data_IF_615676959702
#
_entry.id   IF_615676959702
#
_cell.length_a   1.000
_cell.length_b   1.000
_cell.length_c   1.000
_cell.angle_alpha   90.00
_cell.angle_beta   90.00
_cell.angle_gamma   90.00
#
_symmetry.space_group_name_H-M   'P 1'
#
loop_
_entity.id
_entity.type
_entity.pdbx_description
1 polymer ?
#
# COMPACT_ATOMS: atom_id res chain seq x y z
N UNK A 1 -30.49 8.22 -7.69
CA UNK A 1 -30.23 7.48 -6.64
C UNK A 1 -28.97 7.82 -6.69
N UNK A 2 -27.73 7.99 -5.79
CA UNK A 2 -26.56 8.19 -5.40
C UNK A 2 -26.37 6.63 -3.99
N UNK A 3 -24.98 6.82 -4.11
CA UNK A 3 -24.12 6.50 -3.21
C UNK A 3 -24.42 7.30 -1.98
N UNK A 4 -24.78 8.36 -2.00
CA UNK A 4 -24.90 9.95 -0.21
C UNK A 4 -26.28 8.97 -0.24
N UNK A 5 -27.49 8.77 -0.80
CA UNK A 5 -28.74 8.65 -1.12
C UNK A 5 -29.13 7.53 -1.57
N UNK A 6 -28.78 6.13 -1.05
CA UNK A 6 -29.52 4.82 -2.17
C UNK A 6 -30.62 5.08 -1.45
N UNK A 7 -31.64 4.88 -2.20
CA UNK A 7 -33.20 4.42 -2.46
C UNK A 7 -33.17 3.31 -2.45
N UNK A 8 -32.69 2.31 -2.46
CA UNK A 8 -32.58 1.10 -2.28
C UNK A 8 -32.67 0.51 -0.57
N UNK A 9 -32.27 1.67 0.32
CA UNK A 9 -32.48 1.65 1.73
C UNK A 9 -33.62 1.83 1.89
N UNK A 10 -34.92 2.02 1.58
CA UNK A 10 -35.78 2.51 1.72
C UNK A 10 -36.78 1.34 1.16
N UNK A 11 -36.30 0.25 0.55
CA UNK A 11 -37.14 -0.51 0.24
C UNK A 11 -37.14 -2.23 0.75
N UNK A 12 -38.12 -3.26 1.52
CA UNK A 12 -38.30 -4.15 2.34
C UNK A 12 -36.49 -4.91 1.91
N UNK A 13 -36.62 -4.98 0.87
CA UNK A 13 -35.44 -5.88 0.46
C UNK A 13 -34.17 -5.53 -0.75
N UNK A 14 -33.31 -5.78 -0.49
CA UNK A 14 -31.91 -5.52 -1.96
C UNK A 14 -32.74 -6.08 -3.10
N UNK A 15 -32.49 -5.42 -3.94
CA UNK A 15 -33.04 -6.39 -5.10
C UNK A 15 -32.49 -7.92 -5.41
N UNK A 16 -31.31 -7.87 -4.89
CA UNK A 16 -30.35 -9.40 -5.57
C UNK A 16 -29.89 -9.67 -6.59
N UNK A 17 -29.59 -8.13 -7.45
CA UNK A 17 -29.77 -8.43 -9.24
C UNK A 17 -27.96 -9.00 -9.08
N UNK A 18 -27.63 -9.82 -9.91
CA UNK A 18 -26.48 -10.73 -10.44
C UNK A 18 -25.99 -11.05 -11.68
N UNK A 19 -25.01 -10.54 -12.29
CA UNK A 19 -24.57 -10.70 -13.58
C UNK A 19 -23.61 -9.22 -14.01
N UNK A 20 -23.62 -9.74 -15.04
CA UNK A 20 -22.90 -8.35 -15.71
C UNK A 20 -23.51 -7.11 -15.24
N UNK A 21 -22.71 -6.20 -14.65
CA UNK A 21 -23.22 -4.71 -14.25
C UNK A 21 -22.09 -4.05 -14.39
N UNK A 22 -22.07 -2.90 -14.99
CA UNK A 22 -21.69 -1.84 -15.40
C UNK A 22 -20.25 -1.31 -13.72
N UNK A 23 -21.08 -1.45 -12.56
CA UNK A 23 -20.88 -0.87 -11.39
C UNK A 23 -20.89 -1.89 -10.72
N UNK A 24 -20.08 -2.48 -10.05
CA UNK A 24 -20.73 -4.03 -9.46
C UNK A 24 -20.40 -3.41 -7.62
N UNK A 25 -21.24 -3.67 -7.07
CA UNK A 25 -22.01 -3.21 -5.75
C UNK A 25 -21.55 -4.22 -4.39
N UNK A 26 -20.94 -4.12 -3.32
CA UNK A 26 -21.49 -5.27 -2.55
C UNK A 26 -22.46 -4.72 -1.46
N UNK A 27 -23.70 -4.75 -1.43
CA UNK A 27 -24.71 -4.35 -0.73
C UNK A 27 -25.15 -5.18 0.78
N UNK A 28 -25.40 -4.66 1.97
CA UNK A 28 -25.80 -5.66 3.17
C UNK A 28 -26.84 -4.79 3.78
N UNK A 29 -28.09 -4.90 3.65
CA UNK A 29 -29.26 -4.37 4.54
C UNK A 29 -29.34 -5.28 5.86
N UNK A 30 -29.67 -4.41 6.71
CA UNK A 30 -29.41 -5.44 7.90
C UNK A 30 -30.51 -4.34 9.38
N UNK A 31 -31.53 -4.83 9.37
CA UNK A 31 -31.99 -4.11 10.73
C UNK A 31 -32.09 -4.42 11.62
N UNK A 32 -31.64 -3.24 12.71
CA UNK A 32 -30.77 -3.44 14.41
C UNK A 32 -32.19 -2.74 14.97
N UNK A 33 -32.84 -3.34 15.95
CA UNK A 33 -33.46 -2.79 16.71
C UNK A 33 -32.93 -3.09 18.29
N UNK A 34 -32.52 -1.63 19.01
CA UNK A 34 -31.97 -1.07 19.80
C UNK A 34 -32.94 -0.80 20.91
N UNK A 35 -32.87 -1.42 22.15
CA UNK A 35 -33.88 -0.71 23.25
C UNK A 35 -33.39 0.42 24.18
N UNK A 36 -33.39 0.95 25.02
CA UNK A 36 -33.28 2.72 25.75
C UNK A 36 -31.79 1.49 26.12
N UNK A 37 -30.85 2.10 26.64
CA UNK A 37 -29.41 1.55 27.65
C UNK A 37 -29.07 0.74 27.29
N UNK A 38 -29.17 -0.20 25.83
CA UNK A 38 -28.56 -1.29 25.23
C UNK A 38 -27.79 -0.66 24.10
N UNK A 39 -26.77 -1.99 23.48
CA UNK A 39 -25.76 -1.47 22.73
C UNK A 39 -25.63 -2.94 22.02
N UNK A 40 -25.88 -2.52 20.39
CA UNK A 40 -25.89 -3.60 19.53
C UNK A 40 -24.21 -3.74 18.98
N UNK A 41 -23.89 -5.07 18.93
CA UNK A 41 -22.49 -4.79 18.14
C UNK A 41 -22.28 -5.64 16.66
N UNK A 42 -22.11 -5.14 15.83
CA UNK A 42 -22.18 -5.75 14.36
C UNK A 42 -20.96 -5.87 13.84
N UNK A 43 -20.35 -7.19 13.82
CA UNK A 43 -18.86 -7.48 13.12
C UNK A 43 -19.21 -7.74 11.47
N UNK A 44 -18.53 -7.05 10.72
CA UNK A 44 -18.35 -7.03 9.20
C UNK A 44 -17.21 -7.31 9.26
N UNK A 45 -17.22 -8.77 8.23
CA UNK A 45 -15.73 -9.26 7.95
C UNK A 45 -16.25 -9.19 6.33
N UNK A 46 -15.15 -8.89 5.51
CA UNK A 46 -14.49 -8.28 4.68
C UNK A 46 -12.78 -9.01 4.08
N UNK A 47 -13.50 -9.96 2.75
CA UNK A 47 -12.43 -11.13 2.33
C UNK A 47 -12.35 -10.64 0.75
N UNK A 48 -11.32 -11.35 0.43
CA UNK A 48 -11.44 -11.74 -0.74
C UNK A 48 -10.25 -13.38 -1.13
N UNK A 49 -10.56 -14.52 -1.74
CA UNK A 49 -10.28 -15.57 -2.23
C UNK A 49 -10.44 -15.93 -3.33
N UNK A 50 -9.41 -16.65 -3.75
CA UNK A 50 -9.21 -17.53 -5.08
C UNK A 50 -10.24 -18.59 -5.55
N UNK A 51 -11.21 -18.56 -4.81
CA UNK A 51 -12.02 -19.30 -5.15
C UNK A 51 -13.38 -19.44 -3.94
N UNK A 52 -14.52 -20.04 -4.53
CA UNK A 52 -15.91 -19.62 -3.33
C UNK A 52 -15.56 -20.69 -1.79
N UNK A 53 -14.92 -21.48 -2.26
CA UNK A 53 -14.56 -22.22 -0.71
C UNK A 53 -13.75 -21.59 -0.19
N UNK A 54 -12.50 -21.61 -0.33
CA UNK A 54 -11.45 -20.35 0.60
C UNK A 54 -12.40 -19.48 0.93
N UNK A 55 -13.16 -18.71 0.40
CA UNK A 55 -13.78 -17.35 0.89
C UNK A 55 -15.29 -17.89 2.25
N UNK A 56 -15.29 -19.36 2.18
CA UNK A 56 -16.38 -19.63 2.81
C UNK A 56 -15.32 -19.81 3.70
N UNK A 57 -14.81 -20.75 3.69
CA UNK A 57 -13.73 -20.89 4.84
C UNK A 57 -13.27 -19.87 5.67
N UNK A 58 -12.95 -18.78 5.21
CA UNK A 58 -12.40 -17.48 6.04
C UNK A 58 -13.42 -17.22 6.65
N UNK A 59 -14.60 -17.16 5.90
CA UNK A 59 -15.70 -16.81 6.12
C UNK A 59 -15.93 -17.20 7.57
N UNK A 60 -16.34 -18.44 8.10
CA UNK A 60 -16.25 -19.45 9.12
C UNK A 60 -15.25 -19.81 10.05
N UNK A 61 -13.93 -19.06 9.49
CA UNK A 61 -13.14 -19.36 10.09
C UNK A 61 -12.77 -17.68 11.22
N UNK A 62 -13.59 -16.77 10.15
CA UNK A 62 -13.43 -15.39 11.43
C UNK A 62 -14.83 -15.12 12.00
N UNK A 63 -15.70 -16.01 11.41
CA UNK A 63 -17.04 -15.89 12.71
C UNK A 63 -16.72 -15.81 14.19
N UNK A 64 -15.79 -16.68 14.48
CA UNK A 64 -15.49 -16.99 15.86
C UNK A 64 -14.76 -15.49 16.64
N UNK A 65 -15.75 -14.78 17.53
CA UNK A 65 -14.99 -13.38 18.05
C UNK A 65 -13.14 -13.74 19.18
N UNK A 66 -13.37 -15.29 19.25
CA UNK A 66 -11.98 -15.22 19.94
C UNK A 66 -10.48 -15.08 18.71
N UNK A 67 -11.30 -15.57 17.28
CA UNK A 67 -10.28 -15.86 16.08
C UNK A 67 -9.99 -14.45 15.87
N UNK A 68 -10.91 -13.85 15.51
CA UNK A 68 -10.84 -12.45 15.21
C UNK A 68 -10.16 -11.30 16.13
N UNK A 69 -10.21 -11.57 17.58
CA UNK A 69 -9.71 -10.90 18.58
C UNK A 69 -7.98 -11.35 18.56
N UNK A 70 -7.41 -12.66 18.37
CA UNK A 70 -6.53 -13.02 18.10
C UNK A 70 -5.91 -12.78 16.81
N UNK A 71 -6.48 -12.65 15.45
CA UNK A 71 -5.58 -11.83 14.64
C UNK A 71 -5.13 -10.33 14.70
N UNK A 72 -6.18 -9.30 15.47
CA UNK A 72 -5.85 -7.97 15.42
C UNK A 72 -4.39 -8.25 16.33
N UNK A 73 -4.44 -9.10 17.83
CA UNK A 73 -3.20 -9.28 18.55
C UNK A 73 -1.56 -9.67 17.62
N UNK A 74 -2.62 -10.46 16.83
CA UNK A 74 -1.03 -11.01 16.28
C UNK A 74 -0.60 -10.33 15.15
N UNK A 75 -1.60 -9.09 14.85
CA UNK A 75 -1.49 -8.12 13.39
C UNK A 75 -0.64 -7.20 13.89
N UNK A 76 -0.95 -6.52 14.94
CA UNK A 76 -0.42 -5.60 15.84
C UNK A 76 1.15 -6.22 16.45
N UNK A 77 1.33 -7.30 17.07
CA UNK A 77 2.72 -7.94 16.98
C UNK A 77 3.48 -8.00 16.22
N UNK A 78 3.09 -8.23 14.93
CA UNK A 78 3.54 -9.00 14.00
C UNK A 78 4.01 -7.21 13.30
N UNK A 79 3.07 -6.26 13.50
CA UNK A 79 3.74 -5.03 12.64
C UNK A 79 4.63 -4.58 13.90
N UNK A 80 4.69 -4.56 15.05
CA UNK A 80 5.78 -4.19 15.92
C UNK A 80 7.54 -5.01 15.77
N UNK A 81 7.52 -6.02 15.43
CA UNK A 81 8.56 -6.90 15.05
C UNK A 81 9.07 -6.51 13.77
N UNK A 82 7.99 -6.34 12.62
CA UNK A 82 8.89 -5.40 11.33
C UNK A 82 9.07 -4.14 11.30
N UNK A 83 8.59 -3.43 12.06
CA UNK A 83 9.19 -2.18 12.77
C UNK A 83 10.70 -2.39 13.06
N UNK A 84 11.15 -3.27 14.05
CA UNK A 84 12.06 -3.45 14.93
C UNK A 84 13.29 -3.87 13.87
N UNK A 85 13.22 -4.42 12.93
CA UNK A 85 13.81 -5.57 11.72
C UNK A 85 14.23 -4.61 10.96
N UNK A 86 13.25 -3.51 10.39
CA UNK A 86 13.76 -1.69 10.16
C UNK A 86 14.81 -1.28 10.48
N UNK A 87 14.46 -1.77 11.89
CA UNK A 87 14.88 -0.16 12.78
C UNK A 87 14.19 1.71 12.56
N UNK A 88 12.69 1.27 12.63
CA UNK A 88 11.63 2.00 12.56
C UNK A 88 10.64 1.97 13.39
N UNK A 89 10.23 3.40 13.41
CA UNK A 89 8.81 3.97 14.69
C UNK A 89 7.54 3.78 14.06
N UNK A 90 7.11 4.10 14.73
CA UNK A 90 5.46 3.96 14.57
C UNK A 90 5.23 5.57 13.50
N UNK A 91 6.26 6.43 13.51
CA UNK A 91 5.80 7.87 13.51
C UNK A 91 6.09 7.52 11.29
N UNK A 92 7.63 6.86 11.67
CA UNK A 92 8.24 6.40 10.25
C UNK A 92 7.23 5.66 9.49
N UNK A 93 6.50 4.25 10.32
CA UNK A 93 5.15 3.47 9.78
C UNK A 93 4.06 4.47 8.88
N UNK A 94 3.77 5.36 9.94
CA UNK A 94 2.66 6.51 9.68
C UNK A 94 3.03 7.65 8.06
N UNK A 95 4.08 7.66 7.98
CA UNK A 95 5.19 8.57 6.94
C UNK A 95 5.22 7.43 5.77
N UNK A 96 5.36 5.97 5.60
CA UNK A 96 5.81 5.22 4.34
C UNK A 96 4.07 4.33 4.25
N UNK A 97 3.32 4.33 5.01
CA UNK A 97 2.00 4.00 4.90
C UNK A 97 1.02 5.34 3.68
N UNK A 98 1.45 6.80 4.32
CA UNK A 98 0.72 7.87 3.51
C UNK A 98 1.56 7.81 2.00
N UNK A 99 3.51 7.54 1.73
CA UNK A 99 4.22 7.16 1.03
C UNK A 99 3.35 6.04 -0.18
N UNK A 100 2.79 5.02 1.05
CA UNK A 100 2.23 4.26 0.20
C UNK A 100 0.89 4.29 -0.89
N UNK A 101 -0.10 4.74 -0.02
CA UNK A 101 -1.55 5.77 -0.32
C UNK A 101 -0.77 6.05 -2.06
N UNK A 102 -0.01 7.23 -2.36
CA UNK A 102 0.08 7.73 -3.22
C UNK A 102 0.47 6.82 -4.24
N UNK A 103 1.01 5.95 -3.93
CA UNK A 103 1.62 4.53 -5.00
C UNK A 103 0.23 3.60 -5.34
N UNK A 104 -0.70 3.47 -4.59
CA UNK A 104 -1.96 2.24 -4.57
C UNK A 104 -2.60 3.23 -5.54
N UNK A 105 -3.23 4.23 -4.84
CA UNK A 105 -4.16 5.53 -5.41
C UNK A 105 -3.42 6.58 -5.67
N UNK A 106 -3.62 6.54 -7.42
CA UNK A 106 -3.86 7.71 -8.19
C UNK A 106 -4.20 8.86 -7.70
N UNK A 107 -3.29 9.97 -7.14
CA UNK A 107 -3.40 11.35 -6.34
C UNK A 107 -3.19 12.50 -7.90
N UNK A 108 -4.31 13.10 -8.34
CA UNK A 108 -4.21 13.86 -9.48
C UNK A 108 -3.72 15.12 -8.80
N UNK A 109 -3.11 15.46 -7.53
CA UNK A 109 -2.13 16.61 -7.36
C UNK A 109 -0.78 16.69 -7.60
N UNK A 110 0.10 14.90 -7.64
CA UNK A 110 1.08 14.41 -7.44
C UNK A 110 1.24 14.20 -9.28
N UNK A 111 0.72 14.46 -10.26
CA UNK A 111 0.74 14.08 -11.70
C UNK A 111 1.46 15.08 -12.20
N UNK A 112 2.24 14.52 -12.81
CA UNK A 112 3.05 15.04 -13.92
C UNK A 112 2.50 16.12 -15.16
N UNK A 113 2.31 17.46 -15.39
CA UNK A 113 1.73 18.09 -16.43
C UNK A 113 1.50 17.30 -17.41
N UNK A 114 0.00 17.06 -18.31
CA UNK A 114 -0.31 16.37 -19.69
C UNK A 114 0.41 16.36 -20.81
N UNK A 115 0.84 17.76 -20.89
CA UNK A 115 2.07 18.26 -22.06
C UNK A 115 3.60 16.87 -22.06
N UNK A 116 3.85 17.06 -20.55
CA UNK A 116 5.51 16.38 -20.46
C UNK A 116 4.97 14.50 -20.91
N UNK A 117 2.91 14.00 -20.54
CA UNK A 117 2.84 12.93 -20.52
C UNK A 117 2.73 12.37 -22.30
N UNK A 118 2.33 13.34 -22.85
CA UNK A 118 2.16 13.37 -24.37
C UNK A 118 3.39 13.39 -24.98
N UNK A 119 4.47 14.00 -24.68
CA UNK A 119 5.37 13.69 -25.29
C UNK A 119 6.22 12.84 -24.97
N UNK A 120 6.15 11.65 -24.04
CA UNK A 120 6.41 10.91 -23.79
C UNK A 120 6.41 9.40 -25.13
N UNK A 121 7.03 9.25 -25.99
CA UNK A 121 6.58 8.19 -26.99
C UNK A 121 7.40 6.93 -26.64
N UNK A 122 8.08 6.95 -25.74
CA UNK A 122 8.74 5.33 -25.32
C UNK A 122 8.00 4.55 -24.35
N UNK A 123 7.86 3.46 -24.89
CA UNK A 123 7.32 2.08 -23.95
C UNK A 123 8.23 1.69 -22.73
N UNK A 124 7.59 1.10 -21.72
CA UNK A 124 8.45 -0.06 -21.24
C UNK A 124 10.14 -0.39 -21.21
N UNK A 125 10.30 -0.51 -22.86
CA UNK A 125 11.80 -0.95 -23.21
C UNK A 125 12.66 0.10 -23.41
N UNK A 126 12.13 1.59 -23.43
CA UNK A 126 12.93 2.22 -22.59
C UNK A 126 13.74 2.80 -21.37
N UNK A 127 13.19 1.66 -20.28
CA UNK A 127 13.40 1.24 -19.14
C UNK A 127 14.42 0.63 -19.06
N UNK A 128 15.01 -0.61 -19.93
CA UNK A 128 15.75 -1.57 -19.92
C UNK A 128 16.79 -1.25 -19.70
N UNK A 129 17.31 -0.10 -20.86
CA UNK A 129 18.91 0.40 -20.79
C UNK A 129 19.22 0.98 -19.20
N UNK A 130 18.55 1.05 -18.83
CA UNK A 130 18.54 1.72 -16.93
C UNK A 130 18.48 0.42 -16.29
N UNK A 131 18.39 -0.78 -16.72
CA UNK A 131 18.07 -2.03 -15.76
C UNK A 131 16.97 -1.72 -14.72
N UNK A 132 15.93 -1.23 -15.47
CA UNK A 132 14.34 -1.29 -14.50
C UNK A 132 13.65 -1.96 -15.56
N UNK A 133 12.48 -3.07 -15.19
CA UNK A 133 11.76 -3.71 -15.90
C UNK A 133 11.08 -3.13 -16.18
N UNK A 134 9.78 -2.52 -15.16
CA UNK A 134 8.73 -1.18 -15.59
C UNK A 134 7.52 -1.99 -15.34
N UNK A 135 7.87 -3.35 -14.87
CA UNK A 135 6.75 -4.38 -14.90
C UNK A 135 6.00 -3.25 -13.06
N UNK A 136 6.74 -3.28 -12.38
CA UNK A 136 6.33 -2.47 -11.04
C UNK A 136 6.29 -0.84 -11.02
N UNK A 137 5.42 -0.43 -10.35
CA UNK A 137 5.46 0.98 -9.45
C UNK A 137 6.67 1.63 -9.85
N UNK A 138 7.05 2.68 -10.15
CA UNK A 138 8.43 2.90 -9.82
C UNK A 138 8.21 4.58 -8.89
N UNK A 139 9.08 4.43 -8.08
CA UNK A 139 9.42 5.62 -6.97
C UNK A 139 10.09 6.29 -7.06
N UNK A 140 10.41 7.29 -7.77
CA UNK A 140 11.97 8.48 -8.52
C UNK A 140 12.38 9.00 -7.05
N UNK A 141 13.46 9.05 -6.86
CA UNK A 141 14.01 9.80 -5.70
C UNK A 141 15.14 10.71 -6.77
N UNK A 142 15.20 11.67 -6.96
CA UNK A 142 16.19 12.50 -7.45
C UNK A 142 17.10 13.23 -5.80
N UNK A 143 18.32 13.19 -6.30
CA UNK A 143 19.46 13.50 -4.90
C UNK A 143 20.35 14.59 -5.84
N UNK A 144 20.65 15.55 -5.34
CA UNK A 144 21.52 16.71 -6.39
C UNK A 144 22.87 16.74 -5.56
N UNK A 145 22.83 16.83 -4.21
CA UNK A 145 23.84 16.62 -3.18
C UNK A 145 23.70 15.74 -2.17
N UNK A 146 24.71 15.58 -1.19
CA UNK A 146 24.84 15.04 0.00
C UNK A 146 24.18 15.03 1.38
N UNK A 147 23.85 16.59 1.65
CA UNK A 147 22.93 17.40 2.69
C UNK A 147 21.51 16.43 2.44
N UNK A 148 21.48 15.91 1.28
CA UNK A 148 20.14 15.12 1.40
C UNK A 148 19.97 13.68 2.08
N UNK A 149 20.97 13.09 2.42
CA UNK A 149 21.45 11.70 2.51
C UNK A 149 20.06 11.34 3.05
N UNK A 150 19.79 12.06 4.51
CA UNK A 150 19.00 11.49 5.34
C UNK A 150 17.35 11.16 4.48
N UNK A 151 16.98 11.92 3.31
CA UNK A 151 16.29 11.53 2.55
C UNK A 151 16.53 10.08 1.69
N UNK A 152 17.28 9.18 1.32
CA UNK A 152 17.92 8.47 0.55
C UNK A 152 17.49 7.48 1.76
N UNK A 153 17.99 7.44 2.84
CA UNK A 153 17.81 6.65 4.34
C UNK A 153 16.47 5.88 4.34
N UNK A 154 15.43 7.40 4.35
CA UNK A 154 14.10 7.01 4.87
C UNK A 154 13.68 6.25 3.57
N UNK A 155 13.75 6.88 2.31
CA UNK A 155 13.21 5.94 1.26
C UNK A 155 13.39 4.67 1.28
N UNK A 156 14.61 4.33 1.28
CA UNK A 156 15.24 2.42 1.23
C UNK A 156 14.35 2.21 2.61
N UNK A 157 14.44 2.77 3.79
CA UNK A 157 13.26 2.03 4.73
C UNK A 157 12.17 1.69 3.98
N UNK A 158 11.38 2.86 3.69
CA UNK A 158 10.10 2.84 3.25
C UNK A 158 10.36 1.95 2.36
N UNK A 159 10.57 1.51 1.39
CA UNK A 159 10.69 0.66 0.31
C UNK A 159 11.06 -0.76 0.78
N UNK A 160 11.63 -1.25 2.00
CA UNK A 160 11.93 -2.31 3.28
C UNK A 160 10.62 -2.51 3.71
N UNK A 161 10.42 -1.55 4.28
CA UNK A 161 8.67 -1.54 4.95
C UNK A 161 7.43 -1.53 3.80
N UNK A 162 7.42 -1.18 2.71
CA UNK A 162 6.67 -1.94 1.77
C UNK A 162 6.52 -3.42 1.20
N UNK A 163 7.80 -3.59 1.19
CA UNK A 163 8.02 -5.30 0.62
C UNK A 163 7.45 -6.06 1.78
N UNK A 164 8.11 -5.64 2.48
CA UNK A 164 7.29 -6.69 3.94
C UNK A 164 6.14 -6.71 4.14
N UNK A 165 5.05 -5.19 3.86
CA UNK A 165 3.90 -5.27 3.80
C UNK A 165 3.20 -5.82 2.83
N UNK A 166 3.78 -6.69 1.81
CA UNK A 166 3.44 -7.59 0.30
C UNK A 166 3.62 -5.95 -0.81
N UNK A 167 3.68 -5.25 -0.84
CA UNK A 167 3.82 -3.97 -1.50
C UNK A 167 4.99 -3.47 -2.77
N UNK A 168 4.94 -4.36 -3.66
CA UNK A 168 6.12 -4.54 -4.55
C UNK A 168 6.36 -2.93 -6.22
N UNK A 169 7.17 -2.75 -5.83
CA UNK A 169 7.48 -1.56 -6.03
C UNK A 169 9.25 -1.28 -6.53
N UNK A 170 9.39 -0.58 -7.65
CA UNK A 170 10.66 -0.44 -7.74
C UNK A 170 11.56 1.36 -7.42
N UNK A 171 12.43 1.07 -6.70
CA UNK A 171 12.98 2.41 -6.46
C UNK A 171 14.07 3.07 -6.62
N UNK A 172 14.16 3.78 -7.47
CA UNK A 172 15.06 4.35 -8.53
C UNK A 172 15.63 5.68 -7.64
N UNK A 173 17.02 5.37 -7.15
CA UNK A 173 17.27 6.84 -6.84
C UNK A 173 18.19 7.55 -8.11
N UNK A 174 18.11 8.58 -8.30
CA UNK A 174 18.75 9.68 -9.40
C UNK A 174 19.81 10.23 -8.69
N UNK A 175 20.55 10.21 -8.83
CA UNK A 175 21.96 11.00 -8.40
C UNK A 175 22.42 12.03 -9.68
N UNK A 176 22.02 13.17 -9.28
CA UNK A 176 22.28 13.83 -10.32
C UNK A 176 23.51 15.03 -9.40
N UNK A 177 24.31 14.83 -8.92
CA UNK A 177 25.34 15.33 -8.00
C UNK A 177 26.42 15.41 -9.05
N UNK A 178 26.92 16.85 -9.88
CA UNK A 178 27.85 17.35 -10.64
C UNK A 178 29.24 17.15 -9.88
N UNK A 179 29.14 17.45 -8.73
CA UNK A 179 30.52 18.17 -7.80
C UNK A 179 31.66 17.75 -7.67
N UNK A 180 31.57 16.14 -7.51
CA UNK A 180 32.92 15.35 -6.96
C UNK A 180 33.79 14.16 -8.20
N UNK A 181 34.84 14.40 -7.93
CA UNK A 181 35.86 13.86 -8.47
C UNK A 181 35.91 12.19 -8.23
N UNK A 182 35.12 11.91 -7.10
CA UNK A 182 35.29 10.44 -6.59
C UNK A 182 33.79 10.45 -6.38
N UNK A 183 32.69 10.86 -6.99
CA UNK A 183 31.55 9.74 -6.91
C UNK A 183 31.08 9.28 -4.96
N UNK A 184 31.70 10.25 -4.40
CA UNK A 184 31.22 10.25 -2.91
C UNK A 184 29.80 10.14 -2.73
N UNK A 185 28.94 10.74 -3.45
CA UNK A 185 27.71 10.73 -3.13
C UNK A 185 27.16 9.00 -3.69
N UNK A 186 26.96 8.73 -4.31
CA UNK A 186 26.81 7.32 -5.27
C UNK A 186 27.65 6.05 -4.37
N UNK A 187 29.04 6.88 -3.21
CA UNK A 187 29.98 4.99 -2.89
C UNK A 187 28.77 5.30 -1.26
N UNK A 188 28.07 6.81 -1.23
CA UNK A 188 27.16 6.48 0.09
C UNK A 188 26.15 5.92 -0.21
N UNK A 189 25.72 6.16 -0.67
CA UNK A 189 23.98 5.57 -1.79
C UNK A 189 24.50 3.96 -1.44
N UNK A 190 25.32 3.50 -2.16
CA UNK A 190 25.35 2.44 -2.18
C UNK A 190 25.97 1.18 -1.11
N UNK A 191 26.47 2.02 -0.08
CA UNK A 191 26.76 2.05 1.04
C UNK A 191 25.71 1.83 2.02
N UNK A 192 24.08 2.34 1.90
CA UNK A 192 22.97 2.56 2.32
C UNK A 192 22.48 1.16 1.86
N UNK A 193 21.95 1.03 0.64
CA UNK A 193 21.56 0.17 0.02
C UNK A 193 22.64 -1.42 0.32
N UNK A 194 23.37 -1.66 0.58
CA UNK A 194 24.82 -2.90 0.97
C UNK A 194 24.32 -3.56 2.65
N UNK A 195 24.14 -2.14 3.33
CA UNK A 195 23.63 -1.93 4.89
C UNK A 195 22.17 -3.26 5.05
N UNK A 196 21.23 -2.57 4.06
CA UNK A 196 19.89 -3.01 4.10
C UNK A 196 19.82 -4.51 3.39
N UNK A 197 20.44 -4.84 2.43
CA UNK A 197 20.35 -5.58 1.81
C UNK A 197 20.95 -6.85 2.85
N UNK A 198 22.47 -6.68 3.82
CA UNK A 198 22.65 -7.28 4.16
C UNK A 198 21.65 -7.83 5.55
N UNK A 199 21.12 -6.56 6.19
CA UNK A 199 19.85 -7.04 7.64
C UNK A 199 18.76 -7.70 6.81
N UNK A 200 18.00 -7.74 5.96
CA UNK A 200 17.39 -8.62 4.94
C UNK A 200 17.53 -9.85 5.37
N UNK A 201 18.43 -10.64 5.12
CA UNK A 201 18.89 -11.70 5.24
C UNK A 201 18.79 -12.96 6.94
N UNK A 202 18.63 -12.07 7.93
CA UNK A 202 18.55 -12.31 9.08
C UNK A 202 17.26 -12.16 9.59
#
# INVERSE_FOLDING_TARGET
NSLTNPQAINQDELSGKQGSVLDPIMAIKYRVSIKPNQTATIDLIYGIGETKEVCETLMHKYRDKHLKRRAFELAWTHSQVLLRQINANEADAQLYDRLASSIIYMNPALRIESAVIRNNFKGQSGLWSHSVSGDLPIVLLHIFNSENMEIVRQMIQAHGYWRLKGLAVDLVILNQDHGSYRQELQDQILGLISEKAASSFV
#
